data_IF_474691561464
#
_entry.id   IF_474691561464
#
_cell.length_a   1.000
_cell.length_b   1.000
_cell.length_c   1.000
_cell.angle_alpha   90.00
_cell.angle_beta   90.00
_cell.angle_gamma   90.00
#
_symmetry.space_group_name_H-M   'P 1'
#
loop_
_entity.id
_entity.type
_entity.pdbx_description
1 polymer ?
#
# COMPACT_ATOMS: atom_id res chain seq x y z
N UNK A 1 -21.85 -17.92 -25.07
CA UNK A 1 -20.72 -17.56 -24.46
C UNK A 1 -20.36 -16.05 -24.16
N UNK A 2 -20.76 -16.17 -22.92
CA UNK A 2 -20.85 -14.16 -22.60
C UNK A 2 -18.93 -13.91 -22.28
N UNK A 3 -18.51 -12.87 -22.87
CA UNK A 3 -17.22 -11.99 -23.08
C UNK A 3 -17.02 -12.11 -21.31
N UNK A 4 -16.08 -12.77 -20.69
CA UNK A 4 -15.46 -12.01 -19.64
C UNK A 4 -14.57 -10.91 -19.90
N UNK A 5 -15.05 -9.54 -18.93
CA UNK A 5 -15.12 -7.97 -19.42
C UNK A 5 -13.91 -7.82 -18.79
N UNK A 6 -12.61 -8.85 -18.35
CA UNK A 6 -11.60 -8.87 -17.85
C UNK A 6 -10.68 -8.92 -18.99
N UNK A 7 -10.50 -7.96 -19.81
CA UNK A 7 -9.43 -8.10 -21.35
C UNK A 7 -7.96 -8.63 -20.68
N UNK A 8 -7.15 -8.98 -21.48
CA UNK A 8 -5.83 -9.39 -20.85
C UNK A 8 -4.57 -8.73 -20.40
N UNK A 9 -5.22 -6.84 -20.91
CA UNK A 9 -4.81 -6.35 -20.97
C UNK A 9 -4.99 -5.41 -18.94
N UNK A 10 -6.18 -5.60 -18.83
CA UNK A 10 -6.54 -5.03 -17.39
C UNK A 10 -5.54 -6.38 -16.55
N UNK A 11 -5.64 -7.97 -16.29
CA UNK A 11 -4.75 -8.77 -15.81
C UNK A 11 -3.29 -8.25 -15.93
N UNK A 12 -2.83 -7.73 -16.99
CA UNK A 12 -1.47 -7.43 -17.15
C UNK A 12 -1.22 -6.28 -16.42
N UNK A 13 -2.55 -5.38 -16.24
CA UNK A 13 -2.41 -3.85 -15.58
C UNK A 13 -2.26 -4.34 -13.71
N UNK A 14 -3.07 -5.01 -13.63
CA UNK A 14 -3.34 -5.43 -12.27
C UNK A 14 -2.01 -5.79 -11.58
N UNK A 15 -1.32 -6.86 -12.58
CA UNK A 15 -0.03 -7.68 -11.87
C UNK A 15 0.97 -6.39 -12.14
N UNK A 16 1.15 -5.71 -12.88
CA UNK A 16 2.35 -3.92 -12.85
C UNK A 16 1.76 -3.62 -11.84
N UNK A 17 0.83 -3.43 -11.29
CA UNK A 17 0.38 -2.51 -10.00
C UNK A 17 0.80 -3.08 -8.37
N UNK A 18 0.78 -4.34 -8.67
CA UNK A 18 0.83 -5.01 -7.44
C UNK A 18 2.42 -5.28 -7.56
N UNK A 19 3.26 -5.46 -8.22
CA UNK A 19 4.48 -5.40 -8.82
C UNK A 19 5.47 -4.07 -8.23
N UNK A 20 4.87 -3.45 -8.78
CA UNK A 20 4.73 -1.44 -7.97
C UNK A 20 4.75 -1.57 -6.92
N UNK A 21 3.73 -1.94 -5.87
CA UNK A 21 3.24 -1.86 -4.87
C UNK A 21 4.34 -2.69 -3.63
N UNK A 22 4.71 -4.46 -4.26
CA UNK A 22 5.62 -4.91 -3.41
C UNK A 22 7.02 -4.16 -3.74
N UNK A 23 7.56 -3.48 -4.51
CA UNK A 23 8.84 -2.76 -4.97
C UNK A 23 8.36 -1.82 -4.19
N UNK A 24 7.60 -0.55 -3.64
CA UNK A 24 7.88 0.16 -2.99
C UNK A 24 7.88 0.20 -1.54
N UNK A 25 6.88 -1.52 -1.01
CA UNK A 25 7.39 -1.60 0.51
C UNK A 25 8.38 -2.37 0.40
N UNK A 26 9.01 -3.17 -0.30
CA UNK A 26 11.16 -3.33 -0.41
C UNK A 26 11.84 -2.28 -0.07
N UNK A 27 11.50 -1.47 -0.41
CA UNK A 27 11.88 -0.14 -0.25
C UNK A 27 11.63 0.57 0.83
N UNK A 28 10.63 0.39 1.71
CA UNK A 28 10.16 0.83 3.27
C UNK A 28 11.30 0.58 4.05
N UNK A 29 11.26 0.93 5.55
CA UNK A 29 12.10 0.79 6.14
C UNK A 29 10.63 -0.30 7.18
N UNK A 30 11.23 -1.16 8.27
CA UNK A 30 10.57 -2.47 8.36
C UNK A 30 9.31 -2.08 8.91
N UNK A 31 9.34 -0.94 9.69
CA UNK A 31 8.10 -0.64 10.98
C UNK A 31 7.30 0.49 10.13
N UNK A 32 7.52 1.09 8.57
CA UNK A 32 6.72 1.69 7.90
C UNK A 32 6.10 0.68 7.20
N UNK A 33 6.53 -0.08 6.94
CA UNK A 33 6.48 -1.56 5.74
C UNK A 33 5.01 -2.65 6.76
N UNK A 34 5.62 -2.71 8.17
CA UNK A 34 4.27 -3.21 9.13
C UNK A 34 3.36 -2.72 9.13
N UNK A 35 3.18 -1.43 9.57
CA UNK A 35 2.18 -0.64 9.89
C UNK A 35 0.88 -0.57 8.33
N UNK A 36 2.27 -0.55 7.29
CA UNK A 36 1.14 -0.21 6.13
C UNK A 36 0.40 -1.94 5.82
N UNK A 37 1.02 -2.51 6.31
CA UNK A 37 0.46 -4.02 5.75
C UNK A 37 -0.78 -4.16 7.00
N UNK A 38 -0.16 -3.87 7.98
CA UNK A 38 -1.63 -3.95 8.96
C UNK A 38 -2.79 -3.26 8.94
N UNK A 39 -2.02 -1.80 7.97
CA UNK A 39 -3.34 -1.04 7.96
C UNK A 39 -4.52 -1.36 6.75
N UNK A 40 -3.42 -2.46 5.82
CA UNK A 40 -4.39 -2.60 4.50
C UNK A 40 -4.82 -3.96 4.27
N UNK A 41 -4.10 -4.54 4.70
CA UNK A 41 -4.18 -6.03 4.48
C UNK A 41 -4.72 -6.97 5.59
N UNK A 42 -4.47 -6.23 6.40
CA UNK A 42 -5.25 -6.95 8.55
C UNK A 42 -6.23 -5.75 8.44
N UNK A 43 -6.87 -4.53 7.92
CA UNK A 43 -7.61 -3.83 7.93
C UNK A 43 -7.54 -3.18 10.22
N UNK A 44 -6.41 -3.60 10.04
CA UNK A 44 -6.45 -2.70 11.89
C UNK A 44 -7.13 -1.53 12.08
N UNK A 45 -6.83 -0.81 13.00
CA UNK A 45 -6.88 0.47 13.43
C UNK A 45 -5.85 0.93 13.90
N UNK A 46 -5.98 2.29 13.88
CA UNK A 46 -4.55 3.03 14.19
C UNK A 46 -4.29 2.76 15.71
N UNK A 47 -4.71 2.46 16.36
CA UNK A 47 -5.31 2.02 17.97
C UNK A 47 -4.76 0.67 18.06
N UNK A 48 -4.89 -0.52 16.83
CA UNK A 48 -4.94 -1.97 17.51
C UNK A 48 -3.04 -2.09 16.82
N UNK A 49 -2.63 -0.66 15.84
CA UNK A 49 -1.67 -0.98 15.37
C UNK A 49 -0.27 -0.41 16.36
N UNK A 50 -1.26 0.60 16.86
CA UNK A 50 -0.68 1.40 18.21
C UNK A 50 -0.11 0.05 19.31
N UNK A 51 -1.00 -0.50 19.41
CA UNK A 51 -0.60 -1.08 20.73
C UNK A 51 0.32 -2.47 19.97
N UNK A 52 0.23 -2.77 18.78
CA UNK A 52 0.86 -4.13 18.53
C UNK A 52 2.57 -3.04 18.13
N UNK A 53 2.71 -2.06 17.82
CA UNK A 53 4.50 -1.05 17.96
C UNK A 53 4.78 -0.31 18.99
N UNK A 54 3.94 -0.60 19.86
CA UNK A 54 3.96 0.28 21.09
C UNK A 54 4.41 2.01 21.11
N UNK A 55 4.09 2.09 19.40
CA UNK A 55 3.51 3.72 19.15
C UNK A 55 2.30 4.33 19.54
N UNK A 56 2.67 5.71 20.09
CA UNK A 56 1.17 6.37 19.90
C UNK A 56 0.24 6.30 18.43
N UNK A 57 -1.42 6.20 18.83
CA UNK A 57 -1.61 5.88 17.64
C UNK A 57 -1.93 7.42 16.31
N UNK A 58 -1.49 8.72 17.35
CA UNK A 58 -1.07 9.91 16.47
C UNK A 58 -0.33 9.40 15.68
N UNK A 59 1.33 8.73 16.53
CA UNK A 59 2.34 8.77 15.05
C UNK A 59 1.94 8.06 14.11
N UNK A 60 1.43 6.76 14.31
CA UNK A 60 1.08 5.61 13.32
C UNK A 60 0.06 6.34 11.96
N UNK A 61 -0.87 7.34 12.53
CA UNK A 61 -1.56 8.34 11.19
C UNK A 61 -0.51 8.95 11.03
N UNK A 62 0.18 9.60 11.47
CA UNK A 62 1.22 10.41 10.67
C UNK A 62 2.50 9.44 9.71
N UNK A 63 2.54 8.91 10.36
CA UNK A 63 3.62 7.79 9.11
C UNK A 63 2.52 6.99 7.85
N UNK A 64 1.51 6.38 8.42
CA UNK A 64 0.56 6.52 6.99
C UNK A 64 -0.02 7.13 6.10
N UNK A 65 0.00 8.56 6.83
CA UNK A 65 -0.21 9.48 6.18
C UNK A 65 1.09 10.14 4.70
N UNK A 66 2.67 9.70 5.58
CA UNK A 66 3.45 9.82 4.94
C UNK A 66 4.12 9.20 3.72
N UNK A 67 3.50 7.69 4.31
CA UNK A 67 3.77 6.01 3.16
C UNK A 67 3.30 6.23 2.51
N UNK A 68 1.95 6.66 2.27
CA UNK A 68 0.73 6.82 1.06
C UNK A 68 1.37 8.05 0.41
N UNK A 69 1.67 9.20 0.59
CA UNK A 69 1.87 10.30 0.16
C UNK A 69 3.28 9.82 -0.99
N UNK A 70 4.15 9.04 -0.28
CA UNK A 70 5.35 8.41 -1.00
C UNK A 70 4.55 7.83 -2.39
N UNK A 71 3.66 6.30 -1.83
CA UNK A 71 3.61 5.39 -2.83
C UNK A 71 2.85 6.22 -4.00
N UNK A 72 1.78 7.19 -3.60
CA UNK A 72 1.18 7.97 -4.88
C UNK A 72 2.36 8.47 -5.64
N UNK A 73 3.38 9.13 -4.89
CA UNK A 73 4.78 10.01 -6.01
C UNK A 73 5.53 8.63 -6.51
N UNK A 74 5.52 7.40 -6.24
CA UNK A 74 6.40 6.43 -6.75
C UNK A 74 5.21 5.81 -7.70
N UNK A 75 3.95 5.86 -7.31
CA UNK A 75 3.52 4.69 -9.04
C UNK A 75 2.80 5.95 -9.71
N UNK A 76 3.07 7.08 -9.45
CA UNK A 76 2.72 8.44 -10.78
C UNK A 76 4.04 8.09 -11.62
N UNK A 77 5.07 8.23 -10.71
CA UNK A 77 6.39 8.30 -11.74
C UNK A 77 7.00 6.96 -12.33
N UNK A 78 6.07 5.85 -11.68
CA UNK A 78 5.97 4.92 -12.63
C UNK A 78 4.54 4.74 -13.94
N UNK A 79 4.21 5.94 -13.88
CA UNK A 79 3.34 5.99 -15.27
C UNK A 79 1.32 5.40 -14.65
N UNK A 80 1.43 5.48 -13.20
CA UNK A 80 0.32 4.77 -13.32
C UNK A 80 -0.45 6.45 -12.95
N UNK A 81 -1.98 6.37 -12.82
CA UNK A 81 -2.97 7.32 -12.90
C UNK A 81 -3.62 6.80 -11.82
N UNK A 82 -3.92 7.91 -10.80
CA UNK A 82 -4.04 7.69 -9.61
C UNK A 82 -5.53 8.87 -9.17
#
# INVERSE_FOLDING_TARGET
VLPADGSVEDEAAEHRLSAYIDEFLNGCGELDRMIFVRRYWYMDSSEDIAAATGMKAGAVRTRLSRTRAELKSFLIKKGVEL
#
